data_IF_024177017323
#
_entry.id   IF_024177017323
#
_cell.length_a   1.000
_cell.length_b   1.000
_cell.length_c   1.000
_cell.angle_alpha   90.00
_cell.angle_beta   90.00
_cell.angle_gamma   90.00
#
_symmetry.space_group_name_H-M   'P 1'
#
loop_
_entity.id
_entity.type
_entity.pdbx_description
1 polymer ?
#
# COMPACT_ATOMS: atom_id res chain seq x y z
N UNK A 1 7.42 46.00 13.54
CA UNK A 1 7.97 46.59 12.42
C UNK A 1 7.71 45.01 11.33
N UNK A 2 6.55 44.61 11.13
CA UNK A 2 6.53 43.25 10.17
C UNK A 2 6.53 43.83 8.79
N UNK A 3 7.36 43.28 7.84
CA UNK A 3 7.94 43.73 6.47
C UNK A 3 7.14 42.62 5.84
N UNK A 4 6.03 42.35 5.84
CA UNK A 4 5.62 41.67 4.53
C UNK A 4 5.54 42.37 2.71
N UNK A 5 6.79 41.93 2.49
CA UNK A 5 6.83 42.54 1.32
C UNK A 5 6.10 41.27 0.53
N UNK A 6 4.66 41.79 -0.53
CA UNK A 6 4.39 41.59 -1.32
C UNK A 6 5.59 40.75 -2.50
N UNK A 7 5.15 39.65 -2.89
CA UNK A 7 6.00 38.82 -4.01
C UNK A 7 5.20 39.64 -5.11
N UNK A 8 6.25 40.03 -6.13
CA UNK A 8 5.80 40.71 -7.43
C UNK A 8 4.97 39.77 -8.25
N UNK A 9 3.81 40.67 -8.74
CA UNK A 9 2.84 39.18 -9.69
C UNK A 9 2.94 38.79 -10.80
N UNK A 10 4.51 38.23 -11.60
CA UNK A 10 4.68 37.49 -11.97
C UNK A 10 5.42 36.43 -11.30
N UNK A 11 6.42 36.49 -10.05
CA UNK A 11 6.40 35.70 -9.23
C UNK A 11 5.51 34.68 -8.42
N UNK A 12 4.34 35.55 -8.56
CA UNK A 12 3.24 35.11 -8.07
C UNK A 12 2.20 34.15 -8.83
N UNK A 13 2.35 34.15 -10.04
CA UNK A 13 1.64 33.56 -10.94
C UNK A 13 2.48 32.28 -11.38
N UNK A 14 3.84 32.15 -11.42
CA UNK A 14 4.89 31.38 -11.93
C UNK A 14 4.35 30.20 -10.73
N UNK A 15 4.56 30.50 -9.03
CA UNK A 15 4.16 29.64 -8.02
C UNK A 15 3.26 29.10 -8.51
N UNK A 16 1.77 29.89 -8.87
CA UNK A 16 0.53 28.94 -8.98
C UNK A 16 0.56 28.11 -10.37
N UNK A 17 1.42 28.23 -10.84
CA UNK A 17 1.87 27.83 -12.43
C UNK A 17 2.38 26.25 -12.27
N UNK A 18 3.09 26.78 -10.86
CA UNK A 18 3.79 25.12 -10.43
C UNK A 18 3.09 24.15 -9.86
N UNK A 19 2.26 25.12 -9.08
CA UNK A 19 1.14 24.24 -7.93
C UNK A 19 0.29 23.73 -8.87
N UNK A 20 -0.25 23.98 -9.81
CA UNK A 20 -1.11 23.48 -10.80
C UNK A 20 -0.30 22.46 -11.78
N UNK A 21 1.00 22.45 -12.27
CA UNK A 21 1.75 20.92 -12.59
C UNK A 21 1.37 20.09 -12.00
N UNK A 22 2.21 20.37 -10.50
CA UNK A 22 2.43 18.81 -9.54
C UNK A 22 0.83 18.19 -9.18
N UNK A 23 -0.41 19.09 -9.24
CA UNK A 23 -1.48 18.43 -9.19
C UNK A 23 -2.13 17.53 -10.39
N UNK A 24 -1.32 17.87 -12.01
CA UNK A 24 -1.79 16.81 -12.78
C UNK A 24 -1.14 15.33 -12.94
N UNK A 25 0.20 15.02 -11.84
CA UNK A 25 0.14 13.68 -11.97
C UNK A 25 -0.75 12.87 -11.08
N UNK A 26 -1.96 13.06 -11.32
CA UNK A 26 -3.14 11.97 -11.00
C UNK A 26 -2.28 10.37 -11.88
N UNK A 27 -2.33 9.74 -10.95
CA UNK A 27 -1.85 8.25 -11.45
C UNK A 27 -3.55 7.88 -12.08
N UNK A 28 -3.55 7.41 -13.46
CA UNK A 28 -4.57 6.69 -14.44
C UNK A 28 -4.49 5.69 -13.52
N UNK A 29 -6.41 5.65 -12.79
CA UNK A 29 -6.72 4.64 -11.98
C UNK A 29 -6.73 3.32 -12.89
N UNK A 30 -6.99 2.35 -12.83
CA UNK A 30 -7.06 1.49 -13.77
C UNK A 30 -8.29 1.13 -13.81
N UNK A 31 -9.39 2.65 -14.55
CA UNK A 31 -10.91 1.95 -14.49
C UNK A 31 -11.39 2.47 -15.91
N UNK A 32 -10.49 1.93 -16.73
CA UNK A 32 -10.33 2.19 -18.02
C UNK A 32 -11.00 0.57 -18.66
N UNK A 33 -10.19 -0.56 -17.85
CA UNK A 33 -10.31 -2.19 -18.20
C UNK A 33 -11.27 -2.54 -17.30
N UNK A 34 -11.92 -1.93 -16.02
CA UNK A 34 -12.37 -2.90 -15.11
C UNK A 34 -11.25 -3.21 -14.22
N UNK A 35 -9.77 -3.25 -13.82
CA UNK A 35 -9.29 -3.44 -12.91
C UNK A 35 -9.70 -2.32 -11.91
N UNK A 36 -9.13 -2.62 -10.81
CA UNK A 36 -8.89 -1.95 -9.34
C UNK A 36 -8.06 -2.61 -8.57
N UNK A 37 -6.96 -1.50 -8.84
CA UNK A 37 -5.66 -1.14 -7.78
C UNK A 37 -6.14 -1.85 -6.42
N UNK A 38 -5.72 -2.91 -6.08
CA UNK A 38 -5.42 -3.56 -4.31
C UNK A 38 -4.58 -2.70 -3.58
N UNK A 39 -3.79 -2.47 -4.09
CA UNK A 39 -2.32 -1.07 -3.93
C UNK A 39 -1.96 -0.22 -4.29
N UNK A 40 -1.58 0.81 -3.81
CA UNK A 40 -1.31 2.31 -4.15
C UNK A 40 -0.06 2.45 -4.55
N UNK A 41 0.79 1.15 -4.12
CA UNK A 41 2.47 1.85 -3.62
C UNK A 41 3.02 2.08 -2.73
N UNK A 42 2.36 2.73 -1.59
CA UNK A 42 2.80 3.67 -0.76
C UNK A 42 2.54 3.21 0.57
N UNK A 43 1.26 2.32 0.44
CA UNK A 43 0.69 2.68 2.13
C UNK A 43 -0.09 0.78 1.80
N UNK A 44 -0.73 0.28 3.13
CA UNK A 44 -1.19 -0.88 3.48
C UNK A 44 -2.65 -0.56 3.67
N UNK A 45 -2.59 0.74 2.89
CA UNK A 45 -4.66 1.02 2.93
C UNK A 45 -5.42 0.27 2.56
N UNK A 46 -6.72 -0.06 2.93
CA UNK A 46 -7.18 -1.38 2.65
C UNK A 46 -6.87 -2.64 2.81
N UNK A 47 -5.80 -2.87 3.54
CA UNK A 47 -5.55 -4.21 4.39
C UNK A 47 -5.65 -4.10 5.38
N UNK A 48 -5.20 -5.20 6.37
CA UNK A 48 -5.28 -5.60 7.92
C UNK A 48 -4.34 -6.81 7.50
N UNK A 49 -3.47 -6.51 9.17
CA UNK A 49 -2.77 -7.63 9.77
C UNK A 49 -3.05 -8.71 10.78
N UNK A 50 -3.34 -9.71 10.57
CA UNK A 50 -3.80 -10.58 11.58
C UNK A 50 -2.27 -11.85 11.40
N UNK A 51 -2.70 -11.81 13.26
CA UNK A 51 -1.95 -13.01 13.90
C UNK A 51 -2.81 -13.82 14.11
N UNK A 52 -2.34 -15.19 13.21
CA UNK A 52 -3.27 -16.71 13.73
C UNK A 52 -2.27 -17.50 14.77
N UNK A 53 -1.54 -17.41 15.16
CA UNK A 53 -0.12 -18.04 15.83
C UNK A 53 -1.30 -18.02 17.26
N UNK A 54 -2.15 -18.69 17.81
CA UNK A 54 -2.89 -18.97 19.05
C UNK A 54 -1.67 -19.17 20.01
N UNK A 55 -0.38 -20.36 19.43
CA UNK A 55 0.96 -20.44 20.62
C UNK A 55 1.56 -19.05 20.66
N UNK A 56 1.47 -18.19 20.13
CA UNK A 56 2.11 -16.55 20.05
C UNK A 56 0.84 -15.26 19.90
N UNK A 57 0.29 -14.97 20.86
CA UNK A 57 -0.25 -14.52 20.67
C UNK A 57 -0.20 -13.03 20.55
N UNK A 58 0.89 -12.78 21.26
CA UNK A 58 1.35 -11.38 20.76
C UNK A 58 2.83 -11.57 20.15
N UNK A 59 2.78 -12.12 19.46
CA UNK A 59 3.41 -12.21 17.76
C UNK A 59 2.59 -11.11 17.23
N UNK A 60 3.82 -9.87 16.22
CA UNK A 60 3.45 -9.11 15.41
C UNK A 60 3.94 -9.75 13.73
N UNK A 61 2.99 -10.25 12.91
CA UNK A 61 3.35 -9.86 11.57
C UNK A 61 3.90 -9.22 11.05
N UNK A 62 5.09 -8.83 10.75
CA UNK A 62 6.03 -7.62 10.06
C UNK A 62 5.32 -7.53 8.61
N UNK A 63 4.36 -7.01 8.17
CA UNK A 63 4.55 -5.90 6.95
C UNK A 63 4.64 -4.68 7.02
N UNK A 64 5.19 -4.22 5.59
CA UNK A 64 5.07 -2.84 5.80
C UNK A 64 5.54 -2.45 4.41
N UNK A 65 5.44 -1.38 3.60
CA UNK A 65 5.64 -0.92 2.02
C UNK A 65 7.44 -0.47 2.49
N UNK A 66 8.09 -1.08 1.17
CA UNK A 66 9.13 -0.44 0.61
C UNK A 66 9.36 -0.99 -0.59
N UNK A 67 10.11 -0.04 -1.15
CA UNK A 67 10.34 0.49 -2.92
C UNK A 67 9.16 0.08 -3.70
N UNK A 68 7.79 0.33 -3.80
CA UNK A 68 6.93 -0.03 -3.83
C UNK A 68 6.40 -1.61 -4.23
N UNK A 69 6.36 -2.09 -3.45
CA UNK A 69 6.10 -3.63 -2.90
C UNK A 69 6.17 -3.61 -1.62
N UNK A 70 4.80 -4.42 -1.32
CA UNK A 70 4.70 -4.96 0.20
C UNK A 70 5.54 -5.92 0.66
N UNK A 71 6.17 -5.78 1.70
CA UNK A 71 6.95 -6.59 2.11
C UNK A 71 6.76 -7.43 3.44
N UNK A 72 6.83 -8.60 3.22
CA UNK A 72 6.22 -9.53 4.36
C UNK A 72 7.73 -9.97 4.83
N UNK A 73 8.51 -9.40 6.29
CA UNK A 73 9.59 -9.76 7.15
C UNK A 73 9.19 -11.11 8.03
N UNK A 74 9.82 -12.24 7.96
CA UNK A 74 9.81 -13.26 8.28
C UNK A 74 10.97 -13.65 9.53
N UNK A 75 10.81 -14.20 10.90
CA UNK A 75 12.13 -14.48 11.62
C UNK A 75 11.91 -15.40 11.77
N UNK A 76 12.61 -16.62 11.71
CA UNK A 76 12.48 -17.87 11.61
C UNK A 76 11.46 -18.49 13.49
N UNK A 77 10.47 -18.97 13.93
CA UNK A 77 10.49 -19.18 14.86
C UNK A 77 9.54 -18.63 15.85
N UNK A 78 9.16 -16.77 14.92
CA UNK A 78 8.73 -15.82 15.54
C UNK A 78 7.36 -15.81 15.74
N UNK A 79 6.60 -16.93 14.71
CA UNK A 79 5.19 -17.48 14.78
C UNK A 79 5.20 -16.39 13.36
N UNK A 80 4.07 -16.80 12.55
CA UNK A 80 3.72 -16.25 11.18
C UNK A 80 2.09 -15.11 11.21
N UNK A 81 2.10 -14.87 9.74
CA UNK A 81 0.66 -14.15 10.02
C UNK A 81 0.56 -13.96 8.76
N UNK A 82 -0.90 -13.59 8.34
CA UNK A 82 -1.57 -12.63 6.83
C UNK A 82 -1.89 -11.17 6.89
N UNK A 83 -1.68 -10.61 5.91
CA UNK A 83 -1.98 -9.49 5.47
C UNK A 83 -3.25 -9.81 4.89
N UNK A 84 -4.23 -9.22 5.21
CA UNK A 84 -5.71 -9.57 4.08
C UNK A 84 -6.69 -8.37 3.61
N UNK A 85 -7.00 -8.04 2.64
CA UNK A 85 -7.65 -7.29 2.17
C UNK A 85 -9.16 -7.11 3.56
N UNK A 86 -9.30 -5.45 3.42
CA UNK A 86 -10.47 -5.52 4.42
C UNK A 86 -11.82 -5.80 3.55
N UNK A 87 -11.89 -5.27 2.46
CA UNK A 87 -12.71 -5.56 2.03
C UNK A 87 -13.07 -7.49 1.10
N UNK A 88 -13.93 -8.27 1.04
CA UNK A 88 -14.34 -9.62 0.26
C UNK A 88 -14.96 -9.34 -0.70
N UNK A 89 -14.06 -10.11 -1.76
CA UNK A 89 -14.51 -10.30 -3.67
C UNK A 89 -15.04 -11.76 -3.40
N UNK A 90 -15.74 -11.93 -4.51
CA UNK A 90 -16.43 -13.09 -4.65
C UNK A 90 -15.65 -13.59 -5.75
N UNK A 91 -16.86 -13.31 -6.87
CA UNK A 91 -16.04 -13.43 -8.19
C UNK A 91 -14.81 -12.76 -8.92
N UNK A 92 -13.43 -13.03 -9.33
CA UNK A 92 -12.74 -11.65 -9.57
C UNK A 92 -11.28 -12.74 -10.07
N UNK A 93 -10.97 -11.69 -11.37
CA UNK A 93 -9.32 -12.12 -11.70
C UNK A 93 -8.40 -11.04 -10.54
N UNK A 94 -7.44 -11.81 -10.34
CA UNK A 94 -6.21 -11.37 -10.05
C UNK A 94 -5.41 -11.47 -10.33
N UNK A 95 -4.80 -10.95 -10.47
CA UNK A 95 -2.87 -10.35 -11.32
C UNK A 95 -2.17 -10.00 -10.28
N UNK A 96 -1.22 -10.02 -10.01
CA UNK A 96 0.03 -9.22 -9.17
C UNK A 96 1.58 -10.12 -9.56
N UNK A 97 2.53 -9.33 -9.10
CA UNK A 97 3.85 -9.65 -9.35
C UNK A 97 4.11 -10.35 -7.79
N UNK A 98 5.00 -11.72 -7.80
CA UNK A 98 5.82 -12.06 -6.54
C UNK A 98 6.81 -12.54 -6.78
N UNK A 99 7.91 -11.93 -5.34
CA UNK A 99 9.28 -12.56 -5.02
C UNK A 99 9.41 -13.42 -4.26
N UNK A 100 10.53 -14.15 -4.06
CA UNK A 100 10.42 -15.05 -2.86
C UNK A 100 11.90 -14.73 -2.96
N UNK A 101 12.94 -13.96 -1.79
CA UNK A 101 14.01 -14.47 -1.43
C UNK A 101 14.90 -14.71 -0.32
N UNK A 102 13.95 -15.51 -0.26
CA UNK A 102 14.30 -16.65 0.92
C UNK A 102 14.24 -17.96 0.78
N UNK A 103 14.31 -19.00 1.50
CA UNK A 103 13.84 -20.51 1.93
C UNK A 103 12.79 -20.61 2.13
N UNK A 104 11.99 -19.34 3.04
CA UNK A 104 10.67 -19.61 3.37
C UNK A 104 9.48 -19.31 2.62
N UNK A 105 8.33 -19.99 3.69
CA UNK A 105 7.67 -20.06 2.46
C UNK A 105 6.01 -18.80 2.67
N UNK A 106 5.36 -18.68 1.27
CA UNK A 106 4.79 -17.82 1.37
C UNK A 106 3.47 -18.33 0.65
N UNK A 107 2.74 -17.35 0.41
CA UNK A 107 1.41 -18.16 -0.80
C UNK A 107 0.42 -16.92 -0.52
N UNK A 108 -0.48 -16.71 -1.65
CA UNK A 108 -1.64 -16.19 -1.55
C UNK A 108 -2.53 -17.37 -1.54
N UNK A 109 -3.96 -16.78 -0.55
CA UNK A 109 -4.68 -17.48 0.03
C UNK A 109 -6.13 -16.86 -0.78
N UNK A 110 -7.15 -17.04 -1.35
CA UNK A 110 -8.59 -16.89 -1.67
C UNK A 110 -9.04 -17.33 -1.00
N UNK A 111 -10.68 -16.77 -0.64
CA UNK A 111 -11.34 -16.91 0.41
C UNK A 111 -11.50 -17.77 1.84
N UNK A 112 -10.06 -16.89 2.39
CA UNK A 112 -10.62 -17.48 3.70
C UNK A 112 -10.95 -16.83 4.50
N UNK A 113 -11.45 -17.69 5.18
CA UNK A 113 -12.48 -17.09 6.37
C UNK A 113 -11.62 -16.70 7.73
N UNK A 114 -12.12 -15.42 7.44
CA UNK A 114 -11.37 -14.81 9.28
C UNK A 114 -12.05 -13.85 10.09
N UNK A 115 -12.09 -15.21 11.43
CA UNK A 115 -12.83 -15.32 12.48
C UNK A 115 -12.87 -13.92 13.65
#
# INVERSE_FOLDING_TARGET
MYLFKFLKKPVFIAIIAIVFFTLSCKNKSAEEDGWQDLFDGKTLNGWKVLNQDWRNPDSKPDFYVEDNMIICNTTLNTGGGYLVTEKSYDDFILELDVKIDTSLNSGIQCRGQIW
#
